data_IF_753435559833
#
_entry.id   IF_753435559833
#
_cell.length_a   1.000
_cell.length_b   1.000
_cell.length_c   1.000
_cell.angle_alpha   90.00
_cell.angle_beta   90.00
_cell.angle_gamma   90.00
#
_symmetry.space_group_name_H-M   'P 1'
#
loop_
_entity.id
_entity.type
_entity.pdbx_description
1 polymer ?
#
# COMPACT_ATOMS: atom_id res chain seq x y z
N UNK A 1 1.41 19.18 -5.56
CA UNK A 1 1.50 18.46 -7.02
C UNK A 1 1.46 17.15 -6.39
N UNK A 2 0.88 16.44 -7.15
CA UNK A 2 -0.04 15.12 -6.94
C UNK A 2 0.70 13.91 -6.74
N UNK A 3 0.48 13.20 -5.55
CA UNK A 3 0.64 11.92 -5.40
C UNK A 3 -0.34 10.86 -5.82
N UNK A 4 -1.65 11.78 -6.63
CA UNK A 4 -2.46 10.84 -6.60
C UNK A 4 -2.06 9.83 -7.61
N UNK A 5 -1.74 10.52 -8.92
CA UNK A 5 -1.22 9.42 -10.64
C UNK A 5 -0.12 8.27 -9.62
N UNK A 6 -0.54 6.99 -10.60
CA UNK A 6 0.69 5.97 -10.26
C UNK A 6 1.59 6.53 -11.55
N UNK A 7 2.81 7.02 -10.81
CA UNK A 7 3.67 6.91 -11.83
C UNK A 7 4.88 5.88 -12.63
N UNK A 8 4.84 4.93 -11.81
CA UNK A 8 5.43 3.64 -12.50
C UNK A 8 5.04 2.29 -11.51
N UNK A 9 4.98 1.28 -12.40
CA UNK A 9 4.66 0.32 -12.04
C UNK A 9 5.13 -0.69 -10.54
N UNK A 10 4.35 -1.39 -10.19
CA UNK A 10 4.51 -2.14 -8.59
C UNK A 10 4.70 -0.88 -7.90
N UNK A 11 3.60 0.19 -7.74
CA UNK A 11 2.98 0.40 -6.29
C UNK A 11 1.72 -0.45 -6.45
N UNK A 12 2.15 -0.35 -4.35
CA UNK A 12 0.81 -1.11 -4.14
C UNK A 12 0.17 -0.76 -2.89
N UNK A 13 -1.25 -1.17 -2.96
CA UNK A 13 -2.03 -0.55 -1.82
C UNK A 13 -2.73 -1.78 -0.56
N UNK A 14 -2.74 -1.12 0.43
CA UNK A 14 -3.32 -1.71 1.49
C UNK A 14 -5.15 -1.93 1.74
N UNK A 15 -5.75 -3.16 1.51
CA UNK A 15 -6.70 -2.36 1.84
C UNK A 15 -7.51 -3.50 2.78
N UNK A 16 -8.57 -2.74 3.73
CA UNK A 16 -8.56 -3.20 4.63
C UNK A 16 -9.90 -4.19 4.45
N UNK A 17 -10.99 -4.72 5.48
CA UNK A 17 -11.67 -5.80 5.44
C UNK A 17 -13.11 -5.41 4.59
N UNK A 18 -13.06 -3.69 4.81
CA UNK A 18 -14.58 -3.06 4.39
C UNK A 18 -14.31 -2.67 3.09
N UNK A 19 -12.93 -3.24 2.30
CA UNK A 19 -12.54 -2.58 1.12
C UNK A 19 -12.27 -1.29 0.84
N UNK A 20 -11.61 -0.70 2.03
CA UNK A 20 -10.70 0.76 2.22
C UNK A 20 -9.52 0.92 2.06
N UNK A 21 -9.30 1.61 0.70
CA UNK A 21 -7.72 1.66 0.99
C UNK A 21 -6.78 2.40 2.58
N UNK A 22 -6.28 1.68 2.98
CA UNK A 22 -5.44 2.15 4.84
C UNK A 22 -3.93 2.75 4.03
N UNK A 23 -3.21 2.23 2.67
CA UNK A 23 -2.14 2.75 2.76
C UNK A 23 -1.42 2.08 1.17
N UNK A 24 -0.77 2.83 0.98
CA UNK A 24 -0.41 3.15 -0.33
C UNK A 24 1.30 2.92 0.05
N UNK A 25 2.08 1.98 -0.64
CA UNK A 25 3.39 1.81 -1.02
C UNK A 25 3.97 2.12 -2.38
N UNK A 26 5.34 2.44 -2.38
CA UNK A 26 6.33 2.62 -3.29
C UNK A 26 6.52 1.21 -3.89
N UNK A 27 7.36 1.54 -5.21
CA UNK A 27 7.65 0.06 -6.19
C UNK A 27 8.40 -0.30 -5.26
N UNK A 28 9.77 0.24 -4.55
CA UNK A 28 10.81 0.01 -4.02
C UNK A 28 10.60 -0.50 -2.30
N UNK A 29 9.56 -0.53 -2.08
CA UNK A 29 8.83 -0.65 -0.76
C UNK A 29 9.21 -2.78 -0.68
N UNK A 30 9.47 -3.47 0.41
CA UNK A 30 9.80 -4.73 -0.09
C UNK A 30 8.52 -5.33 1.04
N UNK A 31 8.08 -6.85 0.78
CA UNK A 31 6.70 -7.12 1.31
C UNK A 31 7.40 -7.55 2.70
N UNK A 32 8.18 -7.43 3.66
CA UNK A 32 8.25 -7.45 4.61
C UNK A 32 8.59 -6.10 5.65
N UNK A 33 8.31 -5.03 4.89
CA UNK A 33 7.96 -3.62 5.67
C UNK A 33 6.30 -3.70 5.02
N UNK A 34 5.96 -4.50 4.26
CA UNK A 34 4.11 -4.57 4.33
C UNK A 34 3.58 -5.53 5.31
N UNK A 35 4.18 -6.52 5.47
CA UNK A 35 3.63 -7.56 6.84
C UNK A 35 3.76 -7.18 7.61
N UNK A 36 4.63 -5.65 8.01
CA UNK A 36 4.41 -5.09 9.31
C UNK A 36 2.80 -4.46 9.54
N UNK A 37 2.30 -4.10 8.60
CA UNK A 37 1.70 -2.98 8.25
C UNK A 37 0.27 -4.18 8.43
N UNK A 38 0.40 -5.18 7.86
CA UNK A 38 -0.91 -6.19 7.85
C UNK A 38 -1.63 -6.91 9.06
N UNK A 39 -0.96 -7.11 9.78
CA UNK A 39 -1.62 -7.26 11.60
C UNK A 39 -2.90 -6.14 11.76
N UNK A 40 -2.52 -4.95 11.55
CA UNK A 40 -3.49 -3.97 11.51
C UNK A 40 -4.47 -3.60 10.94
N UNK A 41 -4.83 -4.59 9.95
CA UNK A 41 -5.91 -4.49 8.90
C UNK A 41 -7.05 -6.39 9.07
N UNK A 42 -6.52 -6.88 9.64
CA UNK A 42 -6.92 -7.99 10.05
C UNK A 42 -7.82 -8.09 11.05
#
# INVERSE_FOLDING_TARGET
LGMEAIKWNFTKFLIDRNGRVVKRYAPTDTPEKIEKDLASVL
#
